data_IF_491044484602
#
_entry.id   IF_491044484602
#
_cell.length_a   1.000
_cell.length_b   1.000
_cell.length_c   1.000
_cell.angle_alpha   90.00
_cell.angle_beta   90.00
_cell.angle_gamma   90.00
#
_symmetry.space_group_name_H-M   'P 1'
#
loop_
_entity.id
_entity.type
_entity.pdbx_description
1 polymer ?
#
# COMPACT_ATOMS: atom_id res chain seq x y z
N UNK A 1 18.18 10.62 -21.85
CA UNK A 1 17.09 10.27 -22.18
C UNK A 1 16.44 9.99 -20.62
N UNK A 2 15.68 10.51 -20.07
CA UNK A 2 15.25 10.38 -18.37
C UNK A 2 15.18 8.67 -17.92
N UNK A 3 16.05 8.85 -16.90
CA UNK A 3 16.14 7.21 -16.30
C UNK A 3 14.49 7.37 -15.83
N UNK A 4 13.99 5.81 -15.90
CA UNK A 4 12.37 5.61 -14.94
C UNK A 4 12.62 6.03 -13.33
N UNK A 5 11.49 6.41 -13.34
CA UNK A 5 11.16 7.04 -11.51
C UNK A 5 11.27 6.03 -11.25
N UNK A 6 12.08 6.55 -10.14
CA UNK A 6 12.58 5.37 -8.94
C UNK A 6 11.07 5.47 -7.65
N UNK A 7 10.31 4.11 -8.03
CA UNK A 7 9.22 3.83 -7.16
C UNK A 7 9.99 3.02 -5.82
N UNK A 8 9.06 3.70 -4.67
CA UNK A 8 9.54 2.66 -3.46
C UNK A 8 8.05 2.57 -2.89
N UNK A 9 7.62 1.64 -2.88
CA UNK A 9 6.55 0.51 -1.98
C UNK A 9 7.06 -0.04 -0.45
N UNK A 10 5.96 1.30 0.43
CA UNK A 10 5.84 1.20 1.89
C UNK A 10 4.37 0.21 2.22
N UNK A 11 4.97 -1.21 2.67
CA UNK A 11 3.33 -2.73 3.00
C UNK A 11 3.57 -1.98 4.83
N UNK A 12 3.02 -1.69 5.35
CA UNK A 12 2.94 -1.70 6.58
C UNK A 12 2.05 -3.01 7.01
N UNK A 13 2.44 -3.97 7.82
CA UNK A 13 1.94 -5.33 8.48
C UNK A 13 1.81 -5.72 9.43
N UNK A 14 0.70 -6.43 9.77
CA UNK A 14 0.59 -7.08 11.21
C UNK A 14 -0.15 -8.27 11.18
N UNK A 15 0.41 -9.22 11.53
CA UNK A 15 -0.28 -11.04 10.94
C UNK A 15 -1.19 -11.05 9.94
N UNK A 16 -0.08 -10.74 8.97
CA UNK A 16 -0.63 -11.36 7.46
C UNK A 16 0.45 -12.52 6.55
N UNK A 17 0.64 -13.20 7.46
CA UNK A 17 1.66 -14.66 6.98
C UNK A 17 1.15 -14.98 6.06
N UNK A 18 -0.40 -14.97 5.70
CA UNK A 18 -1.14 -15.31 4.39
C UNK A 18 -1.16 -14.73 3.17
N UNK A 19 -1.43 -13.68 3.35
CA UNK A 19 -1.67 -12.67 2.48
C UNK A 19 -0.33 -12.00 1.87
N UNK A 20 0.74 -11.63 2.59
CA UNK A 20 1.48 -10.84 2.55
C UNK A 20 2.84 -11.49 1.12
N UNK A 21 2.48 -12.89 1.13
CA UNK A 21 2.82 -13.34 0.14
C UNK A 21 2.56 -13.16 -0.89
N UNK A 22 0.84 -13.00 -1.33
CA UNK A 22 0.48 -12.84 -2.60
C UNK A 22 0.56 -10.86 -3.25
N UNK A 23 0.65 -10.25 -2.25
CA UNK A 23 1.16 -8.54 -1.66
C UNK A 23 1.94 -9.25 -2.71
N UNK A 24 3.46 -9.46 -2.29
CA UNK A 24 5.02 -9.48 -3.04
C UNK A 24 4.79 -9.91 -4.01
N UNK A 25 4.17 -11.31 -4.40
CA UNK A 25 4.32 -11.65 -5.51
C UNK A 25 3.74 -10.83 -6.95
N UNK A 26 2.46 -9.86 -6.73
CA UNK A 26 1.31 -9.18 -7.53
C UNK A 26 2.18 -7.55 -7.79
N UNK A 27 3.48 -7.17 -6.83
CA UNK A 27 3.79 -6.08 -6.96
C UNK A 27 4.60 -5.76 -8.57
N UNK A 28 4.17 -4.83 -9.45
CA UNK A 28 4.84 -4.70 -10.23
C UNK A 28 6.50 -4.93 -10.13
N UNK A 29 7.62 -5.09 -11.27
CA UNK A 29 8.48 -5.26 -11.38
C UNK A 29 9.09 -3.71 -11.62
N UNK A 30 8.24 -2.65 -11.73
CA UNK A 30 8.88 -1.31 -11.60
C UNK A 30 9.04 -0.66 -10.50
N UNK A 31 8.44 -1.37 -9.89
CA UNK A 31 8.87 -0.51 -8.34
C UNK A 31 10.10 -1.26 -8.16
N UNK A 32 10.97 -0.93 -7.59
CA UNK A 32 12.68 -0.57 -7.11
C UNK A 32 13.45 -1.08 -6.19
N UNK A 33 11.89 -0.67 -4.83
CA UNK A 33 12.25 -0.85 -3.07
C UNK A 33 10.89 -1.19 -2.50
N UNK A 34 10.61 -2.80 -1.82
CA UNK A 34 9.41 -2.51 -1.16
C UNK A 34 10.78 -2.76 -0.05
N UNK A 35 9.34 -1.99 1.29
CA UNK A 35 9.39 -2.06 2.19
C UNK A 35 8.54 -2.78 3.01
N UNK A 36 8.79 -3.65 3.83
CA UNK A 36 7.47 -4.40 4.66
C UNK A 36 7.94 -3.45 6.20
N UNK A 37 7.08 -3.08 6.53
CA UNK A 37 7.21 -2.64 7.94
C UNK A 37 6.12 -3.71 9.07
N UNK A 38 7.22 -4.47 9.59
CA UNK A 38 6.49 -4.99 10.47
C UNK A 38 5.91 -4.70 12.14
N UNK A 39 4.98 -4.63 12.04
CA UNK A 39 4.37 -3.58 13.18
C UNK A 39 3.87 -4.48 14.53
N UNK A 40 4.72 -5.59 15.03
CA UNK A 40 4.73 -6.08 16.15
C UNK A 40 3.73 -7.44 15.38
N UNK A 41 3.80 -8.17 14.72
CA UNK A 41 3.33 -9.56 14.48
C UNK A 41 3.77 -10.41 15.08
N UNK A 42 2.97 -11.63 15.33
CA UNK A 42 2.92 -12.86 16.43
C UNK A 42 3.15 -14.24 15.43
N UNK A 43 2.68 -14.19 13.87
CA UNK A 43 2.88 -14.91 13.15
C UNK A 43 4.75 -14.63 12.29
N UNK A 44 4.17 -15.32 10.99
CA UNK A 44 6.01 -15.35 10.30
C UNK A 44 5.78 -14.03 9.38
N UNK A 45 4.78 -13.61 9.60
CA UNK A 45 4.80 -12.37 8.31
C UNK A 45 6.02 -11.63 8.08
N UNK A 46 6.91 -10.95 8.77
CA UNK A 46 8.18 -10.95 8.45
C UNK A 46 8.96 -11.59 7.86
N UNK A 47 9.05 -13.06 7.85
CA UNK A 47 9.97 -14.53 7.72
C UNK A 47 9.67 -14.43 6.44
N UNK A 48 8.23 -14.52 6.04
CA UNK A 48 7.48 -14.70 5.10
C UNK A 48 8.11 -13.62 4.14
N UNK A 49 7.73 -12.11 4.11
CA UNK A 49 8.56 -11.25 3.50
C UNK A 49 9.77 -10.84 3.29
N UNK A 50 10.72 -11.43 4.27
CA UNK A 50 11.71 -11.84 3.96
C UNK A 50 12.47 -12.49 2.91
N UNK A 51 11.91 -13.80 2.94
CA UNK A 51 12.16 -14.60 1.86
C UNK A 51 11.54 -14.26 0.24
N UNK A 52 10.90 -13.29 0.32
CA UNK A 52 10.52 -12.85 -0.94
C UNK A 52 11.23 -11.71 -1.66
N UNK A 53 12.31 -11.15 -0.63
CA UNK A 53 13.42 -10.25 -1.13
C UNK A 53 13.02 -9.15 -0.77
N UNK A 54 11.74 -8.74 0.19
CA UNK A 54 11.74 -7.25 0.65
C UNK A 54 12.40 -6.84 1.56
N UNK A 55 12.81 -5.37 2.58
CA UNK A 55 12.97 -4.96 3.21
C UNK A 55 12.55 -5.46 4.23
N UNK A 56 12.96 -5.97 5.33
CA UNK A 56 11.78 -5.88 6.39
C UNK A 56 12.46 -5.22 7.75
N UNK A 57 11.56 -4.04 8.09
CA UNK A 57 11.88 -3.17 9.48
C UNK A 57 10.94 -3.50 10.40
N UNK A 58 11.57 -3.96 11.39
CA UNK A 58 10.69 -4.26 12.56
C UNK A 58 10.26 -3.02 13.07
N UNK A 59 9.23 -2.65 13.38
CA UNK A 59 8.33 -1.13 14.26
C UNK A 59 7.70 -1.65 15.70
N UNK A 60 8.46 -1.77 17.09
CA UNK A 60 7.26 -2.28 18.14
C UNK A 60 6.47 -1.44 18.35
N UNK A 61 6.34 -0.11 18.10
CA UNK A 61 5.12 0.89 18.19
C UNK A 61 3.94 0.38 17.64
N UNK A 62 2.80 -0.12 18.30
CA UNK A 62 1.84 -0.14 17.34
C UNK A 62 0.97 1.07 17.08
N UNK A 63 0.45 1.21 15.50
CA UNK A 63 -0.19 2.20 14.90
C UNK A 63 0.73 2.20 13.35
N UNK A 64 -0.18 2.16 12.31
CA UNK A 64 -0.81 2.06 11.17
C UNK A 64 0.44 3.16 10.85
N UNK A 65 0.02 4.47 11.33
CA UNK A 65 0.93 5.68 11.12
C UNK A 65 2.07 5.62 11.66
N UNK A 66 2.65 4.94 12.72
CA UNK A 66 3.95 4.77 13.13
C UNK A 66 4.57 3.71 12.43
N UNK A 67 4.17 2.90 11.90
CA UNK A 67 4.65 2.07 10.96
C UNK A 67 5.09 2.74 9.26
N UNK A 68 4.13 3.42 8.86
CA UNK A 68 4.18 4.40 7.61
C UNK A 68 5.14 5.44 8.16
N UNK A 69 5.73 5.84 9.03
CA UNK A 69 7.01 6.55 9.18
C UNK A 69 8.17 5.96 9.52
N UNK A 70 7.81 4.66 10.04
CA UNK A 70 9.19 4.03 10.14
C UNK A 70 9.82 3.22 8.70
N UNK A 71 8.66 2.99 7.81
CA UNK A 71 8.77 2.67 6.56
C UNK A 71 9.31 4.11 5.56
N UNK A 72 9.06 5.21 6.11
CA UNK A 72 9.49 6.20 5.29
C UNK A 72 10.97 6.66 5.53
N UNK A 73 11.54 6.03 6.88
CA UNK A 73 12.94 6.39 7.55
C UNK A 73 13.98 5.46 6.41
N UNK A 74 13.31 4.69 5.71
CA UNK A 74 13.99 3.88 4.90
C UNK A 74 14.27 3.62 3.54
N UNK A 75 13.55 4.77 2.96
CA UNK A 75 13.45 5.15 2.05
C UNK A 75 15.28 6.04 1.03
N UNK A 76 14.90 5.49 -0.10
CA UNK A 76 16.80 5.57 -0.61
C UNK A 76 16.24 6.81 -1.49
N UNK A 77 15.76 8.10 -1.27
CA UNK A 77 15.66 8.82 -2.88
C UNK A 77 14.81 8.60 -3.43
N UNK A 78 12.98 8.40 -3.29
CA UNK A 78 12.40 7.81 -4.21
C UNK A 78 11.84 8.90 -5.11
N UNK A 79 11.77 9.21 -6.51
CA UNK A 79 10.63 9.72 -6.91
C UNK A 79 9.28 9.84 -6.69
N UNK A 80 9.10 8.76 -5.96
CA UNK A 80 7.51 7.89 -6.04
C UNK A 80 7.47 7.50 -4.83
N UNK A 81 6.45 7.68 -4.06
CA UNK A 81 6.33 6.73 -2.48
C UNK A 81 4.85 6.24 -2.71
N UNK A 82 4.95 5.08 -2.66
CA UNK A 82 3.51 4.23 -2.41
C UNK A 82 3.58 3.75 -1.61
N UNK A 83 2.05 3.88 -0.95
CA UNK A 83 1.88 2.67 0.34
C UNK A 83 0.41 1.57 -0.33
N UNK A 84 0.81 0.52 0.05
CA UNK A 84 -0.43 -0.17 -0.06
C UNK A 84 -0.76 -1.50 1.44
N UNK A 85 -1.60 -1.99 1.56
CA UNK A 85 -2.10 -2.42 3.08
C UNK A 85 -1.22 -3.77 2.33
N UNK A 86 -1.18 -4.48 3.16
CA UNK A 86 -0.43 -6.51 3.67
C UNK A 86 -1.66 -7.52 3.55
N UNK A 87 -3.09 -6.88 3.88
CA UNK A 87 -3.96 -7.84 3.81
C UNK A 87 -4.10 -8.91 2.51
N UNK A 88 -3.83 -8.38 1.20
CA UNK A 88 -4.45 -8.62 -0.23
C UNK A 88 -5.46 -7.98 -0.62
N UNK A 89 -6.24 -7.11 0.27
CA UNK A 89 -7.32 -5.80 -0.53
C UNK A 89 -7.59 -5.22 -1.24
N UNK A 90 -6.67 -4.92 -1.91
CA UNK A 90 -6.00 -3.87 -2.79
C UNK A 90 -5.34 -4.98 -4.22
N UNK A 91 -5.44 -4.39 -5.02
CA UNK A 91 -4.83 -5.10 -6.03
C UNK A 91 -3.22 -4.39 -6.39
N UNK A 92 -2.20 -5.51 -6.00
CA UNK A 92 -1.05 -4.38 -6.35
C UNK A 92 -0.41 -4.03 -7.93
N UNK A 93 -1.21 -5.13 -8.84
CA UNK A 93 -0.64 -4.74 -10.11
C UNK A 93 -1.56 -3.61 -10.77
N UNK A 94 -2.44 -2.93 -10.00
CA UNK A 94 -2.91 -1.73 -10.35
C UNK A 94 -2.06 -0.42 -9.87
N UNK A 95 -0.98 -0.57 -9.01
CA UNK A 95 0.13 0.24 -8.99
C UNK A 95 0.34 1.09 -10.27
N UNK A 96 0.69 0.07 -11.00
CA UNK A 96 1.55 1.41 -12.43
C UNK A 96 0.32 2.08 -12.83
N UNK A 97 -0.77 1.85 -12.41
CA UNK A 97 -2.15 2.81 -13.34
C UNK A 97 -2.28 4.18 -12.27
N UNK A 98 -1.82 3.95 -11.22
CA UNK A 98 -2.02 5.16 -10.19
C UNK A 98 -0.54 5.82 -9.83
N UNK A 99 0.47 4.99 -10.48
CA UNK A 99 1.81 6.02 -10.81
C UNK A 99 2.22 6.97 -11.75
N UNK A 100 0.95 7.04 -12.28
CA UNK A 100 0.92 7.60 -14.34
C UNK A 100 0.99 8.76 -13.99
N UNK A 101 -0.15 9.35 -12.99
CA UNK A 101 -0.53 10.86 -13.60
C UNK A 101 0.47 11.52 -12.67
N UNK A 102 1.01 10.74 -11.72
CA UNK A 102 2.48 11.55 -11.03
C UNK A 102 3.57 11.89 -11.81
N UNK A 103 3.97 10.45 -12.42
CA UNK A 103 5.04 10.37 -13.93
C UNK A 103 4.65 11.28 -15.18
N UNK A 104 3.28 11.54 -15.53
CA UNK A 104 2.90 12.52 -16.38
C UNK A 104 2.87 14.06 -15.74
N UNK A 105 3.21 14.77 -14.29
CA UNK A 105 3.36 16.17 -14.25
C UNK A 105 1.77 16.32 -13.86
N UNK A 106 0.96 15.32 -14.12
CA UNK A 106 -0.20 15.88 -13.98
C UNK A 106 -1.37 16.03 -12.29
N UNK A 107 -0.38 15.13 -11.37
CA UNK A 107 -0.34 15.03 -10.45
C UNK A 107 0.69 15.02 -8.69
N UNK A 108 0.26 15.75 -8.13
CA UNK A 108 1.31 15.04 -6.75
C UNK A 108 1.14 14.55 -6.20
N UNK A 109 -0.10 14.02 -6.10
CA UNK A 109 -0.30 12.55 -5.26
C UNK A 109 -1.69 12.05 -5.89
N UNK A 110 -1.87 10.48 -5.62
CA UNK A 110 -3.05 10.19 -6.21
C UNK A 110 -3.33 8.95 -5.50
N UNK A 111 -4.67 8.77 -5.07
CA UNK A 111 -5.42 7.81 -3.88
C UNK A 111 -6.40 6.48 -5.05
N UNK A 112 -6.15 5.61 -4.36
CA UNK A 112 -7.02 4.56 -5.12
C UNK A 112 -8.49 4.48 -4.58
N UNK A 113 -9.39 4.40 -5.03
CA UNK A 113 -10.57 4.82 -4.63
C UNK A 113 -11.08 2.90 -4.65
N UNK A 114 -12.09 2.59 -3.83
CA UNK A 114 -12.55 1.11 -3.40
C UNK A 114 -13.87 1.53 -4.10
N UNK A 115 -14.41 2.78 -4.13
CA UNK A 115 -16.07 3.28 -4.87
C UNK A 115 -16.30 3.52 -6.08
N UNK A 116 -15.25 3.71 -6.66
CA UNK A 116 -14.63 3.81 -8.62
C UNK A 116 -14.34 2.61 -8.86
N UNK A 117 -14.93 2.37 -10.32
CA UNK A 117 -14.27 1.18 -10.71
C UNK A 117 -14.91 -0.17 -10.53
N UNK A 118 -14.70 -1.43 -11.49
CA UNK A 118 -15.43 -2.39 -11.53
C UNK A 118 -14.83 -3.44 -9.93
N UNK A 119 -16.04 -3.58 -8.98
CA UNK A 119 -16.23 -4.38 -7.89
C UNK A 119 -16.62 -5.67 -7.75
N UNK A 120 -15.91 -6.40 -6.91
CA UNK A 120 -16.33 -7.39 -6.88
C UNK A 120 -17.77 -7.94 -5.89
N UNK A 121 -18.56 -8.80 -6.20
CA UNK A 121 -20.07 -8.39 -5.15
C UNK A 121 -19.84 -8.81 -3.97
N UNK A 122 -20.28 -7.47 -3.38
CA UNK A 122 -20.42 -7.87 -2.13
C UNK A 122 -18.92 -7.73 -1.07
N UNK A 123 -18.11 -6.78 -2.29
CA UNK A 123 -16.94 -6.21 -1.44
C UNK A 123 -17.37 -4.74 -0.34
N UNK A 124 -18.33 -4.20 -0.93
CA UNK A 124 -18.93 -3.12 -0.38
C UNK A 124 -20.37 -3.33 0.50
N UNK A 125 -20.37 -3.71 1.99
CA UNK A 125 -21.64 -3.83 2.91
C UNK A 125 -22.42 -2.65 2.56
N UNK A 126 -23.83 -2.92 2.75
CA UNK A 126 -24.44 -1.89 2.92
C UNK A 126 -24.52 -0.61 3.60
N UNK A 127 -23.65 -0.66 5.20
CA UNK A 127 -23.69 -0.37 6.08
C UNK A 127 -22.56 0.74 5.73
N UNK A 128 -21.50 -0.06 5.16
CA UNK A 128 -20.44 0.89 4.56
C UNK A 128 -20.49 1.91 3.68
N UNK A 129 -21.63 1.50 2.73
CA UNK A 129 -21.88 2.59 1.83
C UNK A 129 -22.97 3.66 2.31
N UNK A 130 -23.68 3.35 2.98
CA UNK A 130 -24.64 4.16 3.80
C UNK A 130 -23.51 5.42 4.76
N UNK A 131 -22.78 4.76 5.30
CA UNK A 131 -21.54 5.70 6.17
C UNK A 131 -20.78 6.04 5.22
N UNK A 132 -20.54 5.86 3.88
CA UNK A 132 -19.56 7.06 2.92
C UNK A 132 -20.52 7.76 2.63
N UNK A 133 -21.70 7.38 2.10
CA UNK A 133 -22.75 8.49 1.64
C UNK A 133 -22.96 9.74 2.73
N UNK A 134 -22.79 9.33 3.39
CA UNK A 134 -23.07 10.06 4.95
C UNK A 134 -22.09 10.99 5.20
N UNK A 135 -21.09 10.46 5.47
CA UNK A 135 -19.67 11.30 5.81
C UNK A 135 -19.22 12.25 4.81
N UNK A 136 -19.32 11.74 3.20
CA UNK A 136 -19.55 12.77 2.46
C UNK A 136 -20.31 13.87 2.14
N UNK A 137 -21.45 13.32 2.34
CA UNK A 137 -22.30 14.54 2.83
C UNK A 137 -22.08 15.60 3.87
N UNK A 138 -21.97 14.89 5.28
CA UNK A 138 -21.18 16.35 6.58
C UNK A 138 -20.13 16.97 5.95
N UNK A 139 -19.44 16.02 4.98
CA UNK A 139 -17.62 17.03 4.60
C UNK A 139 -17.74 18.09 3.54
N UNK A 140 -19.50 18.16 3.33
CA UNK A 140 -19.31 19.33 1.88
C UNK A 140 -20.10 20.39 2.52
N UNK A 141 -20.85 19.78 3.92
CA UNK A 141 -21.24 21.43 4.50
C UNK A 141 -20.37 22.55 5.51
#
# INVERSE_FOLDING_TARGET
MDSPAFISLIIPAVDEEEAIANVLRDIPATVQQVIVVDNGSRDRTAEVARSLGALVVEEPRRGYGQACLTGIAQLQHPDIVVFLDGDYSDYPEELVALVQPIIAGEADMVIGSRTTGKREPGALLPQARFGNWLSTRLIRL
#
